data_IF_432087905600
#
_entry.id   IF_432087905600
#
_cell.length_a   1.000
_cell.length_b   1.000
_cell.length_c   1.000
_cell.angle_alpha   90.00
_cell.angle_beta   90.00
_cell.angle_gamma   90.00
#
_symmetry.space_group_name_H-M   'P 1'
#
loop_
_entity.id
_entity.type
_entity.pdbx_description
1 polymer ?
#
# COMPACT_ATOMS: atom_id res chain seq x y z
N UNK A 1 2.82 5.88 -0.60
CA UNK A 1 2.66 4.66 -1.36
C UNK A 1 1.34 4.07 -1.44
N UNK A 2 0.38 4.28 -2.61
CA UNK A 2 -0.82 3.46 -2.69
C UNK A 2 -0.90 2.14 -2.68
N UNK A 3 -0.95 1.76 -1.61
CA UNK A 3 -1.62 0.48 -1.52
C UNK A 3 -3.32 0.18 -1.66
N UNK A 4 -3.79 0.28 -3.22
CA UNK A 4 -4.66 -0.42 -4.05
C UNK A 4 -4.32 -2.05 -4.11
N UNK A 5 -5.01 -2.70 -2.79
CA UNK A 5 -5.29 -3.95 -3.08
C UNK A 5 -6.35 -4.14 -3.99
N UNK A 6 -6.71 -4.22 -5.13
CA UNK A 6 -7.76 -4.39 -5.92
C UNK A 6 -7.67 -5.18 -6.58
N UNK A 7 -8.15 -6.11 -6.12
CA UNK A 7 -8.57 -7.30 -6.92
C UNK A 7 -8.24 -7.68 -8.58
N UNK A 8 -7.39 -8.75 -8.54
CA UNK A 8 -7.38 -9.74 -9.85
C UNK A 8 -8.74 -10.17 -10.36
N UNK A 9 -9.14 -9.07 -11.08
CA UNK A 9 -10.35 -9.39 -11.72
C UNK A 9 -10.12 -10.19 -13.27
N UNK A 10 -9.59 -11.48 -12.88
CA UNK A 10 -9.68 -12.11 -14.19
C UNK A 10 -10.85 -13.08 -14.47
N UNK A 11 -11.91 -12.79 -15.63
CA UNK A 11 -13.24 -12.37 -16.15
C UNK A 11 -12.53 -14.12 -16.92
N UNK A 12 -13.96 -15.09 -16.60
CA UNK A 12 -13.83 -15.74 -18.11
C UNK A 12 -15.67 -16.00 -17.54
N UNK A 13 -16.38 -15.57 -19.06
CA UNK A 13 -17.54 -15.97 -18.98
C UNK A 13 -18.13 -16.96 -18.56
N UNK A 14 -19.35 -17.45 -17.82
CA UNK A 14 -20.29 -17.99 -17.84
C UNK A 14 -21.55 -18.40 -16.68
N UNK A 15 -22.69 -17.36 -16.98
CA UNK A 15 -24.31 -17.70 -16.55
C UNK A 15 -24.04 -18.09 -14.86
N UNK A 16 -25.38 -18.03 -14.19
CA UNK A 16 -27.30 -17.74 -14.46
C UNK A 16 -27.52 -17.51 -13.17
N UNK A 17 -28.10 -16.33 -12.74
CA UNK A 17 -29.24 -16.16 -12.30
C UNK A 17 -29.39 -16.47 -10.48
N UNK A 18 -29.70 -16.39 -9.81
CA UNK A 18 -31.36 -15.68 -9.26
C UNK A 18 -30.66 -15.12 -7.44
N UNK A 19 -30.92 -13.40 -7.52
CA UNK A 19 -31.91 -12.94 -6.56
C UNK A 19 -32.43 -13.65 -5.06
N UNK A 20 -32.28 -12.78 -4.10
CA UNK A 20 -33.47 -12.36 -3.79
C UNK A 20 -32.80 -11.35 -2.03
N UNK A 21 -32.33 -10.04 -1.92
CA UNK A 21 -32.64 -9.40 -1.31
C UNK A 21 -32.67 -9.98 0.36
N UNK A 22 -31.42 -9.70 0.96
CA UNK A 22 -31.69 -8.48 2.17
C UNK A 22 -30.29 -8.82 3.06
N UNK A 23 -29.46 -7.29 3.20
CA UNK A 23 -28.76 -6.80 4.17
C UNK A 23 -28.34 -7.15 4.88
N UNK A 24 -26.52 -7.43 4.52
CA UNK A 24 -25.24 -7.67 5.10
C UNK A 24 -24.48 -6.92 5.81
N UNK A 25 -23.90 -6.13 6.61
CA UNK A 25 -23.49 -4.94 6.48
C UNK A 25 -22.22 -5.17 7.22
N UNK A 26 -20.87 -5.47 6.82
CA UNK A 26 -19.78 -5.79 7.86
C UNK A 26 -18.97 -4.49 7.66
N UNK A 27 -18.98 -3.75 8.59
CA UNK A 27 -18.44 -3.74 10.34
C UNK A 27 -18.87 -5.30 11.22
N UNK A 28 -18.11 -5.68 11.43
CA UNK A 28 -17.59 -7.32 11.44
C UNK A 28 -19.24 -7.95 12.40
N UNK A 29 -20.57 -7.64 12.38
CA UNK A 29 -21.40 -8.31 12.64
C UNK A 29 -22.15 -9.02 11.40
N UNK A 30 -21.49 -9.00 10.40
CA UNK A 30 -22.41 -9.26 9.37
C UNK A 30 -21.70 -10.63 8.87
N UNK A 31 -21.01 -11.52 8.81
CA UNK A 31 -21.39 -13.28 8.92
C UNK A 31 -22.08 -13.72 9.84
N UNK A 32 -23.15 -14.56 9.94
CA UNK A 32 -23.44 -15.28 10.57
C UNK A 32 -22.13 -16.31 11.06
N UNK A 33 -21.68 -16.55 12.28
CA UNK A 33 -20.86 -17.66 12.41
C UNK A 33 -21.03 -19.01 11.69
N UNK A 34 -22.13 -19.14 10.86
CA UNK A 34 -21.65 -19.89 9.65
C UNK A 34 -20.60 -19.44 8.72
N UNK A 35 -21.22 -18.16 8.30
CA UNK A 35 -20.19 -17.86 6.80
C UNK A 35 -19.12 -17.80 7.37
N UNK A 36 -18.78 -16.84 8.35
CA UNK A 36 -17.03 -16.98 9.03
C UNK A 36 -16.96 -18.54 8.71
N UNK A 37 -17.21 -19.33 8.97
CA UNK A 37 -16.94 -20.99 9.56
C UNK A 37 -16.77 -21.18 7.87
N UNK A 38 -17.67 -21.20 6.65
CA UNK A 38 -17.50 -21.43 5.74
C UNK A 38 -16.24 -20.64 5.16
N UNK A 39 -15.91 -19.48 4.93
CA UNK A 39 -14.72 -18.53 4.68
C UNK A 39 -13.60 -19.07 5.30
N UNK A 40 -13.75 -19.21 6.34
CA UNK A 40 -12.06 -20.18 7.46
C UNK A 40 -12.29 -21.39 6.72
N UNK A 41 -13.40 -22.30 6.31
CA UNK A 41 -13.14 -23.82 5.92
C UNK A 41 -12.65 -23.63 4.05
N UNK A 42 -12.93 -21.95 3.74
CA UNK A 42 -12.38 -22.25 2.15
C UNK A 42 -10.99 -21.42 1.83
N UNK A 43 -10.73 -20.53 2.85
CA UNK A 43 -9.21 -20.13 3.22
C UNK A 43 -8.40 -21.64 3.51
N UNK A 44 -9.07 -22.16 4.90
CA UNK A 44 -8.12 -23.29 5.11
C UNK A 44 -8.23 -24.47 4.47
N UNK A 45 -9.33 -24.38 3.34
CA UNK A 45 -8.88 -25.38 2.36
C UNK A 45 -8.08 -25.07 1.50
N UNK A 46 -8.03 -23.80 0.64
CA UNK A 46 -7.08 -22.67 -0.13
C UNK A 46 -5.56 -23.41 0.28
N UNK A 47 -5.44 -23.23 1.55
CA UNK A 47 -4.25 -23.23 1.97
C UNK A 47 -3.77 -24.40 2.45
N UNK A 48 -4.37 -25.33 2.51
CA UNK A 48 -4.00 -26.95 2.61
C UNK A 48 -3.87 -27.43 1.16
N UNK A 49 -4.03 -26.75 0.19
CA UNK A 49 -3.58 -27.17 -1.12
C UNK A 49 -2.62 -26.52 -1.78
N UNK A 50 -2.12 -26.21 -1.11
CA UNK A 50 -0.36 -25.43 -1.51
C UNK A 50 -0.64 -23.67 -1.95
N UNK A 51 -1.69 -23.43 -1.91
CA UNK A 51 -1.55 -22.03 -2.21
C UNK A 51 -0.88 -20.42 -0.84
N UNK A 52 -0.20 -21.39 -0.05
CA UNK A 52 0.34 -20.40 0.66
C UNK A 52 1.81 -21.52 0.87
N UNK A 53 2.95 -20.52 0.32
CA UNK A 53 4.62 -20.81 0.70
C UNK A 53 4.42 -21.47 1.81
N UNK A 54 4.66 -22.43 2.32
CA UNK A 54 5.07 -23.43 3.31
C UNK A 54 6.25 -22.13 4.96
N UNK A 55 6.16 -20.57 4.48
CA UNK A 55 6.59 -19.86 5.42
C UNK A 55 5.45 -19.30 5.78
N UNK A 56 4.38 -19.51 5.39
CA UNK A 56 3.18 -18.77 6.22
C UNK A 56 2.34 -19.07 6.91
N UNK A 57 1.65 -18.48 8.04
CA UNK A 57 0.35 -18.59 8.80
C UNK A 57 -0.38 -17.95 9.64
N UNK A 58 -1.70 -18.09 9.25
CA UNK A 58 -3.05 -17.50 9.93
C UNK A 58 -2.72 -16.54 11.31
N UNK A 59 -2.66 -15.13 11.35
CA UNK A 59 -3.12 -15.13 12.96
C UNK A 59 -4.43 -15.27 13.08
N UNK A 60 -4.11 -15.19 14.51
CA UNK A 60 -5.75 -14.88 15.31
C UNK A 60 -6.70 -14.18 14.85
N UNK A 61 -5.91 -13.07 14.28
CA UNK A 61 -6.93 -11.51 13.58
C UNK A 61 -7.08 -11.95 12.31
N UNK A 62 -7.01 -13.04 11.92
CA UNK A 62 -7.09 -12.99 9.96
C UNK A 62 -6.35 -12.64 9.11
N UNK A 63 -5.30 -12.21 9.76
CA UNK A 63 -3.82 -11.73 9.09
C UNK A 63 -3.13 -12.63 8.40
N UNK A 64 -2.53 -12.98 7.32
CA UNK A 64 -1.27 -14.15 7.17
C UNK A 64 -0.13 -13.14 7.75
N UNK A 65 0.88 -14.03 8.35
CA UNK A 65 2.25 -13.64 8.47
C UNK A 65 3.42 -14.68 7.87
N UNK A 66 4.32 -14.48 7.28
CA UNK A 66 5.50 -15.13 7.45
C UNK A 66 6.40 -15.61 8.36
N UNK A 67 6.79 -16.90 8.80
CA UNK A 67 7.00 -17.46 9.70
C UNK A 67 8.57 -17.11 9.80
N UNK A 68 9.41 -16.65 9.50
CA UNK A 68 10.58 -16.10 9.10
C UNK A 68 10.88 -15.09 8.41
N UNK A 69 10.06 -14.47 8.26
CA UNK A 69 10.41 -12.33 7.90
C UNK A 69 11.61 -12.04 8.62
N UNK A 70 12.60 -12.28 7.99
CA UNK A 70 13.65 -11.90 8.58
C UNK A 70 13.74 -10.24 8.04
N UNK A 71 13.86 -9.20 9.29
CA UNK A 71 13.75 -7.84 8.62
C UNK A 71 14.60 -7.43 7.48
N UNK A 72 14.11 -6.51 6.78
CA UNK A 72 15.10 -5.90 5.67
C UNK A 72 17.02 -6.10 5.64
N UNK A 73 17.03 -6.02 6.93
CA UNK A 73 18.58 -5.27 7.04
C UNK A 73 19.14 -6.67 7.44
N UNK A 74 18.71 -7.80 7.43
CA UNK A 74 19.01 -8.76 7.83
C UNK A 74 19.47 -9.75 6.57
N UNK A 75 18.57 -9.39 5.01
CA UNK A 75 18.80 -10.18 4.14
C UNK A 75 20.36 -9.70 3.12
N UNK A 76 21.09 -10.41 2.54
CA UNK A 76 22.26 -10.15 1.96
C UNK A 76 21.66 -9.09 0.84
N UNK A 77 22.92 -7.81 0.48
CA UNK A 77 22.70 -6.98 -0.49
C UNK A 77 21.86 -7.47 -1.95
N UNK A 78 22.64 -8.72 -2.39
CA UNK A 78 21.97 -9.63 -3.86
C UNK A 78 20.80 -10.03 -3.59
N UNK A 79 20.29 -10.47 -2.31
CA UNK A 79 18.89 -10.77 -1.95
C UNK A 79 18.06 -9.85 -1.74
N UNK A 80 18.16 -8.47 -1.44
CA UNK A 80 17.45 -7.47 -1.60
C UNK A 80 17.01 -6.54 -2.93
N UNK A 81 18.08 -6.88 -3.53
CA UNK A 81 18.41 -6.11 -5.04
C UNK A 81 17.37 -7.09 -5.93
N UNK A 82 17.39 -8.24 -5.50
CA UNK A 82 16.76 -9.45 -6.38
C UNK A 82 15.00 -9.06 -6.08
N UNK A 83 15.27 -9.23 -4.64
CA UNK A 83 13.23 -9.01 -4.18
C UNK A 83 13.20 -7.42 -4.52
N UNK A 84 13.87 -6.64 -4.50
CA UNK A 84 13.19 -5.15 -5.32
C UNK A 84 13.23 -5.02 -6.59
N UNK A 85 13.79 -5.77 -7.38
CA UNK A 85 13.68 -5.43 -8.88
C UNK A 85 12.29 -6.48 -8.90
N UNK A 86 12.43 -7.52 -8.61
CA UNK A 86 10.83 -8.48 -8.80
C UNK A 86 9.41 -7.60 -8.60
N UNK A 87 9.66 -7.10 -7.54
CA UNK A 87 8.12 -6.41 -7.22
C UNK A 87 7.95 -5.32 -7.68
N UNK A 88 9.07 -4.50 -8.33
CA UNK A 88 8.66 -3.06 -9.13
C UNK A 88 8.25 -3.01 -10.71
N UNK A 89 9.13 -4.58 -10.97
CA UNK A 89 8.89 -4.66 -12.75
C UNK A 89 7.39 -5.61 -12.58
N UNK A 90 7.35 -6.37 -11.72
CA UNK A 90 6.07 -7.29 -11.77
C UNK A 90 4.56 -7.27 -11.01
N UNK A 91 4.57 -6.60 -9.45
CA UNK A 91 3.81 -6.42 -8.87
C UNK A 91 3.10 -4.73 -8.52
N UNK A 92 4.05 -3.65 -8.78
CA UNK A 92 3.98 -2.31 -8.72
C UNK A 92 4.51 -1.75 -9.94
N UNK A 93 4.43 -1.87 -10.55
CA UNK A 93 4.90 -1.17 -11.98
C UNK A 93 3.57 -0.37 -12.45
N UNK A 94 4.20 0.72 -12.71
CA UNK A 94 2.78 2.12 -11.93
C UNK A 94 2.35 1.74 -13.57
N UNK A 95 0.87 1.82 -14.02
CA UNK A 95 0.20 1.50 -15.11
C UNK A 95 0.87 2.55 -15.98
N UNK A 96 0.89 2.53 -17.36
CA UNK A 96 1.64 3.08 -18.53
C UNK A 96 0.39 4.38 -18.57
N UNK A 97 -0.73 4.17 -18.73
CA UNK A 97 -2.15 5.57 -18.71
C UNK A 97 -2.32 5.77 -17.13
N UNK A 98 -1.47 5.70 -15.87
CA UNK A 98 -1.98 5.85 -14.52
C UNK A 98 -2.92 7.20 -14.19
N UNK A 99 -2.48 8.37 -15.23
CA UNK A 99 -3.60 9.68 -15.55
C UNK A 99 -4.76 9.35 -15.52
N UNK A 100 -5.21 8.35 -16.51
CA UNK A 100 -6.46 7.54 -16.76
C UNK A 100 -7.12 6.39 -16.00
N UNK A 101 -6.04 6.16 -14.92
CA UNK A 101 -7.04 5.17 -13.87
C UNK A 101 -7.70 6.03 -13.05
N UNK A 102 -8.79 4.70 -13.28
CA UNK A 102 -10.01 4.99 -11.73
C UNK A 102 -9.40 5.33 -10.79
N UNK A 103 -8.23 4.93 -10.54
CA UNK A 103 -7.73 5.38 -8.42
C UNK A 103 -7.15 6.82 -9.12
N UNK A 104 -6.55 7.39 -10.04
CA UNK A 104 -5.96 8.78 -9.87
C UNK A 104 -7.37 9.76 -10.04
N UNK A 105 -8.18 9.35 -10.72
CA UNK A 105 -9.51 10.41 -10.85
C UNK A 105 -10.12 10.29 -9.74
N UNK A 106 -10.33 9.11 -9.07
CA UNK A 106 -10.98 8.94 -7.56
C UNK A 106 -10.12 9.75 -6.48
N UNK A 107 -8.68 9.36 -6.13
CA UNK A 107 -7.93 10.67 -5.67
C UNK A 107 -7.79 12.09 -5.83
N UNK A 108 -8.09 12.28 -7.08
CA UNK A 108 -8.21 13.77 -7.24
C UNK A 108 -9.76 14.50 -6.63
N UNK A 109 -10.21 13.30 -7.14
CA UNK A 109 -11.85 13.89 -6.13
C UNK A 109 -11.73 13.71 -4.38
N UNK A 110 -11.26 12.78 -3.88
CA UNK A 110 -11.27 13.19 -2.67
C UNK A 110 -10.24 14.48 -1.96
N UNK A 111 -9.57 14.70 -3.19
CA UNK A 111 -8.45 15.86 -2.29
C UNK A 111 -9.39 17.25 -2.60
N UNK A 112 -10.43 17.32 -3.36
CA UNK A 112 -11.19 18.26 -4.26
C UNK A 112 -12.03 18.67 -2.89
N UNK A 113 -13.14 17.01 -2.53
CA UNK A 113 -14.07 16.94 -1.32
C UNK A 113 -13.27 17.52 0.47
N UNK A 114 -12.10 17.53 0.44
CA UNK A 114 -11.41 17.19 1.79
C UNK A 114 -11.05 19.21 1.40
N UNK A 115 -10.19 19.23 0.54
CA UNK A 115 -9.90 21.28 0.88
C UNK A 115 -11.55 21.70 0.21
N UNK A 116 -12.42 21.38 -0.23
CA UNK A 116 -13.75 22.07 -0.83
C UNK A 116 -14.63 22.27 0.88
N UNK A 117 -14.53 21.14 1.61
CA UNK A 117 -14.55 21.48 3.15
C UNK A 117 -13.43 22.24 3.98
N UNK A 118 -12.44 23.19 3.65
CA UNK A 118 -11.62 23.78 4.52
C UNK A 118 -10.37 22.56 5.19
N UNK A 119 -10.47 21.68 4.53
CA UNK A 119 -9.28 20.88 5.50
C UNK A 119 -7.79 20.80 4.67
N UNK A 120 -7.46 21.12 5.18
CA UNK A 120 -5.72 21.00 5.21
C UNK A 120 -5.19 19.32 4.49
N UNK A 121 -4.82 19.23 3.41
CA UNK A 121 -4.21 18.04 3.02
C UNK A 121 -2.90 17.92 3.33
N UNK A 122 -1.94 17.14 3.99
CA UNK A 122 -0.23 16.44 3.67
C UNK A 122 -0.69 15.27 2.74
N UNK A 123 0.04 15.61 1.58
CA UNK A 123 0.26 13.99 0.88
C UNK A 123 1.82 14.04 0.94
N UNK A 124 2.32 12.92 1.40
CA UNK A 124 3.63 12.30 2.05
C UNK A 124 4.08 11.13 0.67
N UNK A 125 5.21 11.04 -0.01
CA UNK A 125 5.86 10.15 -0.50
C UNK A 125 6.66 9.39 0.86
N UNK A 126 6.05 8.31 1.09
CA UNK A 126 6.44 7.65 2.35
C UNK A 126 8.12 7.20 2.24
N UNK A 127 8.96 7.37 3.34
CA UNK A 127 10.02 5.94 3.10
C UNK A 127 10.04 4.71 2.38
N UNK A 128 10.98 4.63 1.78
CA UNK A 128 11.17 3.21 1.39
C UNK A 128 12.54 2.60 1.54
N UNK A 129 12.78 1.90 0.34
CA UNK A 129 14.60 1.12 1.25
C UNK A 129 15.40 1.94 0.05
N UNK A 130 16.61 1.81 0.08
CA UNK A 130 17.58 2.77 -0.66
C UNK A 130 17.57 1.78 -2.29
N UNK A 131 17.56 0.94 -2.20
CA UNK A 131 17.51 -0.07 -3.60
C UNK A 131 16.78 0.18 -3.97
N UNK A 132 15.71 0.29 -3.45
CA UNK A 132 14.32 0.48 -4.27
C UNK A 132 14.25 2.36 -5.08
N UNK A 133 14.36 2.83 -3.54
CA UNK A 133 14.19 4.03 -3.78
C UNK A 133 15.04 4.18 -5.42
N UNK A 134 16.58 3.86 -5.47
CA UNK A 134 17.41 4.08 -6.37
C UNK A 134 16.77 3.30 -8.03
N UNK A 135 16.11 1.91 -7.84
CA UNK A 135 15.60 1.49 -8.73
C UNK A 135 14.29 2.69 -9.69
N UNK A 136 13.42 2.58 -8.36
CA UNK A 136 12.18 3.34 -9.10
C UNK A 136 13.05 5.29 -9.59
N UNK A 137 14.08 5.57 -9.28
CA UNK A 137 14.17 7.12 -9.84
C UNK A 137 14.66 6.89 -11.34
N UNK A 138 15.17 5.57 -11.59
CA UNK A 138 15.05 5.82 -13.26
C UNK A 138 14.03 5.60 -14.14
N UNK A 139 13.24 5.00 -13.58
CA UNK A 139 11.47 5.38 -14.01
C UNK A 139 11.32 6.49 -14.69
N UNK A 140 10.42 6.99 -16.12
CA UNK A 140 9.92 8.06 -16.02
C UNK A 140 8.69 7.67 -15.43
N UNK A 141 8.11 7.05 -15.37
CA UNK A 141 6.67 7.29 -15.00
C UNK A 141 6.75 7.17 -13.56
N UNK A 142 7.64 7.21 -12.98
CA UNK A 142 7.99 7.32 -11.11
C UNK A 142 7.99 9.39 -11.17
N UNK A 143 8.50 9.63 -11.86
CA UNK A 143 8.67 11.28 -12.16
C UNK A 143 7.25 11.65 -12.57
N UNK A 144 6.80 11.29 -13.77
CA UNK A 144 5.69 11.41 -14.02
C UNK A 144 4.45 11.86 -13.18
N UNK A 145 4.42 10.57 -12.05
CA UNK A 145 3.18 10.14 -10.96
C UNK A 145 4.10 11.57 -10.04
N UNK A 146 4.93 11.68 -9.36
CA UNK A 146 5.60 12.67 -8.76
C UNK A 146 5.11 13.79 -8.96
N UNK A 147 5.43 14.46 -9.89
CA UNK A 147 5.42 15.94 -10.53
C UNK A 147 3.60 15.82 -10.26
N UNK A 148 2.89 15.01 -11.06
CA UNK A 148 1.59 15.18 -10.99
C UNK A 148 1.03 15.28 -9.22
N UNK A 149 1.61 14.51 -8.45
CA UNK A 149 1.42 14.68 -7.18
C UNK A 149 1.72 16.10 -6.49
N UNK A 150 3.07 16.50 -6.93
CA UNK A 150 3.38 17.96 -6.73
C UNK A 150 2.32 18.83 -6.68
N UNK A 151 1.99 18.60 -8.10
CA UNK A 151 1.15 19.99 -9.27
C UNK A 151 0.10 20.44 -8.03
N UNK A 152 -0.66 18.97 -6.84
CA UNK A 152 -1.54 19.88 -6.43
C UNK A 152 -1.60 20.55 -5.14
N UNK A 153 -0.29 20.49 -4.79
CA UNK A 153 0.42 21.57 -4.00
C UNK A 153 0.79 22.81 -4.35
N UNK A 154 0.76 22.96 -5.46
CA UNK A 154 1.34 24.56 -6.31
C UNK A 154 -0.21 25.33 -6.81
N UNK A 155 -0.83 23.91 -6.69
CA UNK A 155 -2.74 25.29 -7.51
C UNK A 155 -3.58 24.85 -6.27
N UNK A 156 -3.18 24.25 -5.10
CA UNK A 156 -3.87 24.52 -4.01
C UNK A 156 -3.08 24.54 -2.54
N UNK A 157 -3.10 26.24 -2.00
CA UNK A 157 -2.69 26.18 -0.96
C UNK A 157 -3.44 25.33 0.44
N UNK A 158 -3.97 24.63 0.66
CA UNK A 158 -4.61 23.55 1.33
C UNK A 158 -4.06 22.79 1.21
N UNK A 159 -3.22 22.25 0.10
CA UNK A 159 -2.70 21.23 -0.18
C UNK A 159 -1.26 21.03 -0.10
N UNK A 160 -0.36 20.09 0.79
CA UNK A 160 1.00 20.18 0.77
C UNK A 160 1.55 18.85 0.16
N UNK A 161 3.30 18.53 -0.30
CA UNK A 161 3.36 17.37 -0.69
C UNK A 161 5.02 17.60 0.01
N UNK A 162 5.23 16.46 0.87
CA UNK A 162 6.51 16.36 1.71
C UNK A 162 6.98 14.64 0.60
N UNK A 163 7.72 15.05 0.04
CA UNK A 163 8.95 14.08 -0.05
C UNK A 163 9.56 13.52 0.79
N UNK A 164 9.41 12.40 1.28
CA UNK A 164 9.95 11.49 2.26
C UNK A 164 10.64 10.25 2.22
N UNK A 165 10.77 10.07 0.87
CA UNK A 165 11.11 8.61 0.51
C UNK A 165 12.29 8.31 0.79
N UNK A 166 12.98 9.53 0.70
CA UNK A 166 14.69 9.01 0.95
C UNK A 166 15.07 9.53 2.00
N UNK A 167 14.19 9.68 3.57
CA UNK A 167 14.57 10.13 4.93
C UNK A 167 14.78 9.11 6.04
N UNK A 168 14.64 7.89 5.90
CA UNK A 168 15.12 6.73 6.27
C UNK A 168 16.08 6.02 5.48
N UNK A 169 17.39 5.26 5.92
CA UNK A 169 18.14 4.86 4.94
C UNK A 169 18.72 3.72 5.89
N UNK A 170 18.59 3.59 7.24
CA UNK A 170 19.08 2.56 7.86
C UNK A 170 17.90 0.92 7.21
N UNK A 171 18.74 -0.42 6.61
CA UNK A 171 17.82 -0.85 6.59
C UNK A 171 17.06 -1.71 7.91
N UNK A 172 17.72 -1.55 8.97
CA UNK A 172 17.26 -2.26 10.16
C UNK A 172 15.78 -1.47 10.77
N UNK A 173 15.48 -0.85 9.97
CA UNK A 173 14.14 0.01 9.99
C UNK A 173 12.75 -0.19 8.99
N UNK A 174 13.40 -1.19 8.31
CA UNK A 174 12.40 -1.53 7.46
C UNK A 174 12.17 -3.11 7.69
N UNK A 175 11.01 -3.15 7.44
CA UNK A 175 10.14 -4.61 7.47
C UNK A 175 10.48 -5.05 5.91
N UNK A 176 9.96 -4.44 5.33
CA UNK A 176 10.38 -4.99 3.62
C UNK A 176 10.54 -3.29 2.81
N UNK A 177 10.74 -3.99 1.16
CA UNK A 177 11.08 -2.44 0.66
C UNK A 177 10.61 -1.39 0.82
N UNK A 178 8.72 -1.53 0.97
CA UNK A 178 8.54 -0.59 0.98
C UNK A 178 7.41 -0.61 2.56
N UNK A 179 7.82 -0.77 3.32
CA UNK A 179 7.41 -0.72 4.86
C UNK A 179 8.49 -0.84 5.77
N UNK A 180 7.93 0.20 6.82
CA UNK A 180 9.17 0.61 7.96
C UNK A 180 8.71 -0.81 8.87
N UNK A 181 9.50 -1.10 9.57
CA UNK A 181 8.92 -2.06 11.01
C UNK A 181 8.47 -0.85 12.20
N UNK A 182 8.36 -1.28 13.33
CA UNK A 182 7.93 -0.51 14.40
C UNK A 182 8.79 -0.18 15.17
N UNK A 183 10.55 -0.37 14.57
CA UNK A 183 11.48 0.83 15.31
C UNK A 183 11.85 1.54 13.96
N UNK A 184 11.28 1.66 12.67
CA UNK A 184 11.60 2.65 11.27
C UNK A 184 10.15 3.70 11.85
N UNK A 185 8.96 3.46 12.02
CA UNK A 185 7.52 3.48 12.00
C UNK A 185 7.86 4.77 13.04
N UNK A 186 8.52 4.07 14.28
CA UNK A 186 8.87 5.08 15.66
C UNK A 186 9.81 6.70 14.98
N UNK A 187 11.14 6.29 14.24
CA UNK A 187 11.97 7.06 13.69
C UNK A 187 11.13 8.41 12.64
N UNK A 188 10.65 7.18 11.42
CA UNK A 188 9.97 8.11 11.03
C UNK A 188 8.73 9.14 11.54
N UNK A 189 8.07 9.18 12.34
CA UNK A 189 7.06 9.62 13.45
C UNK A 189 7.70 11.12 13.91
N UNK A 190 8.99 10.52 13.95
CA UNK A 190 10.15 12.26 14.76
C UNK A 190 10.31 12.96 13.24
N UNK A 191 10.79 12.47 12.12
CA UNK A 191 10.87 12.88 11.00
C UNK A 191 9.50 13.87 10.79
N UNK A 192 8.74 13.37 10.39
CA UNK A 192 7.36 14.02 10.18
C UNK A 192 6.83 14.89 10.85
N UNK A 193 6.87 14.49 11.82
CA UNK A 193 6.76 15.76 13.21
C UNK A 193 7.54 16.80 13.19
N UNK A 194 8.66 16.92 12.65
CA UNK A 194 9.88 17.74 12.30
C UNK A 194 9.53 18.82 10.78
N UNK A 195 8.61 17.64 10.00
CA UNK A 195 8.16 18.40 8.83
C UNK A 195 7.37 18.82 8.91
N UNK A 196 5.78 18.67 9.66
CA UNK A 196 4.44 19.34 9.83
C UNK A 196 5.16 20.23 10.81
N UNK A 197 5.93 20.39 11.48
CA UNK A 197 6.35 21.86 12.31
C UNK A 197 6.15 23.20 11.41
N UNK A 198 7.42 22.71 10.70
CA UNK A 198 8.10 23.73 9.42
C UNK A 198 6.64 24.17 8.24
N UNK A 199 5.53 23.52 8.09
CA UNK A 199 4.60 23.55 7.71
C UNK A 199 3.49 24.69 8.41
N UNK A 200 3.80 24.62 9.46
CA UNK A 200 2.84 25.55 10.43
C UNK A 200 1.11 24.40 10.95
N UNK A 201 1.41 23.21 10.57
CA UNK A 201 0.16 22.40 10.44
C UNK A 201 0.33 21.71 12.10
N UNK A 202 0.72 21.89 13.05
CA UNK A 202 0.37 21.61 14.42
C UNK A 202 -0.92 21.60 15.41
#
# INVERSE_FOLDING_TARGET
>A
MFCSNLINYRSPHHELITNLETKIELPFKCFSSYHKNKLFKYIKAKIKNNFLESNCYLTNNGSIKEKNQKNWGFLSAENRINSTSYRFFIDQSPVDDWKDSSFYSSYRHLLNELTYNGIKVVMISYPIVPEYHSLVQKSKIYFDIKEAFQSFSITNDSIFYLDLSNSVNDYNLFQDQDHLNDNGAKEFSKILKSRLIALNLK
#
